data_IF_160530578964
#
_entry.id   IF_160530578964
#
_cell.length_a   1.000
_cell.length_b   1.000
_cell.length_c   1.000
_cell.angle_alpha   90.00
_cell.angle_beta   90.00
_cell.angle_gamma   90.00
#
_symmetry.space_group_name_H-M   'P 1'
#
loop_
_entity.id
_entity.type
_entity.pdbx_description
1 polymer ?
#
# COMPACT_ATOMS: atom_id res chain seq x y z
N UNK A 1 17.55 -6.65 -1.27
CA UNK A 1 16.25 -5.92 -0.69
C UNK A 1 15.05 -6.49 -1.03
N UNK A 2 14.81 -6.92 -0.22
CA UNK A 2 13.02 -7.34 -0.20
C UNK A 2 11.87 -6.16 -0.78
N UNK A 3 10.94 -6.92 -1.63
CA UNK A 3 10.12 -5.45 -2.35
C UNK A 3 9.03 -6.02 -1.33
N UNK A 4 8.64 -4.73 -0.79
CA UNK A 4 7.52 -4.52 0.05
C UNK A 4 6.09 -3.86 -0.83
N UNK A 5 5.22 -5.32 -0.23
CA UNK A 5 4.05 -5.27 -0.67
C UNK A 5 3.50 -4.28 -0.06
N UNK A 6 3.02 -4.27 1.41
CA UNK A 6 2.61 -3.29 2.11
C UNK A 6 3.03 -2.97 3.78
N UNK A 7 2.35 -1.81 4.74
CA UNK A 7 2.76 -2.10 5.41
C UNK A 7 1.63 -2.01 6.39
N UNK A 8 1.12 -3.12 7.60
CA UNK A 8 -0.35 -2.56 8.18
C UNK A 8 -0.13 -2.27 9.54
N UNK A 9 -1.02 -2.47 10.58
CA UNK A 9 -0.59 -1.97 12.08
C UNK A 9 -1.51 -3.09 12.59
N UNK A 10 -1.52 -4.04 13.26
CA UNK A 10 -2.36 -4.38 13.85
C UNK A 10 -1.99 -4.96 15.32
N UNK A 11 -2.90 -4.81 16.62
CA UNK A 11 -2.61 -5.15 17.79
C UNK A 11 -1.66 -4.90 18.46
N UNK A 12 -1.27 -3.65 18.25
CA UNK A 12 -0.11 -2.76 18.48
C UNK A 12 1.46 -3.37 18.05
N UNK A 13 1.27 -3.73 16.78
CA UNK A 13 2.48 -4.71 15.92
C UNK A 13 2.28 -3.62 14.47
N UNK A 14 3.25 -2.93 14.21
CA UNK A 14 3.39 -2.98 12.86
C UNK A 14 4.34 -3.84 12.33
N UNK A 15 3.46 -4.21 11.11
CA UNK A 15 4.21 -5.51 10.33
C UNK A 15 4.30 -4.99 8.98
N UNK A 16 5.65 -5.27 8.38
CA UNK A 16 6.13 -5.29 6.80
C UNK A 16 5.83 -6.61 6.16
N UNK A 17 4.99 -6.54 4.61
CA UNK A 17 4.22 -7.46 4.29
C UNK A 17 5.39 -7.57 3.19
N UNK A 18 6.13 -8.88 2.70
CA UNK A 18 7.07 -8.55 1.52
C UNK A 18 6.68 -9.86 0.73
N UNK A 19 6.90 -10.27 -0.39
CA UNK A 19 6.48 -10.99 -1.10
C UNK A 19 7.01 -12.49 -0.26
N UNK A 20 8.06 -12.52 0.24
CA UNK A 20 8.30 -13.76 0.71
C UNK A 20 7.69 -14.28 2.39
N UNK A 21 7.87 -12.38 2.99
CA UNK A 21 7.46 -12.81 4.30
C UNK A 21 7.29 -11.61 5.41
N UNK A 22 6.10 -11.94 6.42
CA UNK A 22 6.02 -10.67 7.06
C UNK A 22 7.11 -10.53 8.37
N UNK A 23 7.12 -9.49 8.29
CA UNK A 23 8.46 -8.56 9.33
C UNK A 23 7.69 -7.59 10.34
N UNK A 24 7.45 -8.13 12.05
CA UNK A 24 7.49 -7.47 12.95
C UNK A 24 8.47 -6.06 12.57
N UNK A 25 7.95 -5.17 12.86
CA UNK A 25 8.82 -4.59 13.68
C UNK A 25 8.58 -3.46 14.89
N UNK A 26 9.09 -2.89 15.51
CA UNK A 26 8.70 -2.21 16.86
C UNK A 26 8.87 -0.61 16.12
N UNK A 27 8.09 -0.06 17.33
CA UNK A 27 7.75 1.07 16.74
C UNK A 27 6.28 1.25 16.57
N UNK A 28 5.60 2.56 16.27
CA UNK A 28 4.90 2.74 15.82
C UNK A 28 4.15 2.93 14.13
N UNK A 29 3.14 2.95 13.93
CA UNK A 29 2.84 2.83 12.09
C UNK A 29 3.25 4.04 11.77
N UNK A 30 3.04 5.16 12.37
CA UNK A 30 4.06 6.16 11.93
C UNK A 30 4.95 7.01 12.08
N UNK A 31 5.64 6.77 13.33
CA UNK A 31 7.28 6.23 12.72
C UNK A 31 8.01 5.15 11.85
N UNK A 32 7.34 4.25 11.79
CA UNK A 32 8.07 3.02 10.95
C UNK A 32 7.50 3.42 9.14
N UNK A 33 6.79 4.20 9.19
CA UNK A 33 6.11 4.39 7.50
C UNK A 33 6.41 5.99 6.95
N UNK A 34 7.37 6.37 8.16
CA UNK A 34 7.74 8.50 8.31
C UNK A 34 8.45 8.60 6.85
N UNK A 35 9.29 7.59 6.58
CA UNK A 35 10.66 7.77 5.45
C UNK A 35 9.70 7.45 4.14
N UNK A 36 9.05 6.15 4.23
CA UNK A 36 7.94 5.64 2.96
C UNK A 36 6.66 6.64 2.79
N UNK A 37 6.75 7.63 3.91
CA UNK A 37 5.44 8.32 2.95
C UNK A 37 5.75 9.49 2.24
N UNK A 38 7.06 9.82 2.16
CA UNK A 38 7.61 10.76 0.75
C UNK A 38 7.76 9.75 -0.44
N UNK A 39 7.63 8.51 -0.40
CA UNK A 39 7.78 7.90 -1.41
C UNK A 39 6.37 7.65 -2.34
N UNK A 40 6.74 7.88 -3.54
CA UNK A 40 5.52 8.22 -4.44
C UNK A 40 4.18 6.94 -4.67
N UNK A 41 5.58 5.47 -4.46
CA UNK A 41 4.90 4.55 -4.61
C UNK A 41 3.74 4.11 -3.38
N UNK A 42 4.14 4.71 -2.77
CA UNK A 42 3.36 4.47 -1.63
C UNK A 42 2.20 5.06 -0.97
N UNK A 43 0.88 4.66 -1.19
CA UNK A 43 -0.68 4.92 -0.85
C UNK A 43 -0.56 4.71 0.73
N UNK A 44 -1.68 5.84 1.40
CA UNK A 44 -2.25 5.06 2.39
C UNK A 44 -3.82 4.75 2.27
N UNK A 45 -4.10 3.29 1.68
CA UNK A 45 -5.47 3.22 1.55
C UNK A 45 -6.40 2.98 2.36
N UNK A 46 -6.10 2.64 3.47
CA UNK A 46 -6.94 2.76 4.57
C UNK A 46 -6.37 2.80 6.27
N UNK A 47 -6.99 3.28 7.29
CA UNK A 47 -6.63 3.49 8.67
C UNK A 47 -5.27 2.64 9.13
N UNK A 48 -4.62 2.81 8.86
CA UNK A 48 -3.47 1.41 9.06
C UNK A 48 -2.56 0.64 7.96
N UNK A 49 -2.82 1.33 7.00
CA UNK A 49 -2.58 0.33 6.12
C UNK A 49 -1.55 0.66 4.90
N UNK A 50 -0.12 1.52 4.77
CA UNK A 50 0.47 2.07 3.64
C UNK A 50 0.04 0.89 2.47
N UNK A 51 -0.13 0.89 1.22
CA UNK A 51 -0.19 -0.11 0.01
C UNK A 51 1.14 0.34 -0.76
N UNK A 52 1.99 -0.73 -1.35
CA UNK A 52 3.36 0.03 -2.44
C UNK A 52 1.94 0.08 -4.11
N UNK A 53 1.89 0.84 -4.50
CA UNK A 53 0.98 0.90 -5.98
C UNK A 53 1.83 0.14 -6.94
N UNK A 54 3.29 -0.08 -6.60
CA UNK A 54 3.52 -1.12 -8.20
C UNK A 54 3.34 -2.34 -7.91
N UNK A 55 2.53 -2.34 -7.08
CA UNK A 55 1.99 -4.21 -7.01
C UNK A 55 0.70 -4.69 -6.38
N UNK A 56 0.39 -3.32 -6.99
CA UNK A 56 -1.40 -3.77 -6.81
C UNK A 56 -1.26 -4.17 -8.60
N UNK A 57 -2.05 -5.34 -8.41
CA UNK A 57 -2.85 -5.66 -9.72
C UNK A 57 -4.10 -5.61 -10.21
N UNK A 58 -5.17 -5.26 -9.58
CA UNK A 58 -6.62 -4.84 -9.96
C UNK A 58 -6.83 -3.69 -8.63
N UNK A 59 -7.82 -3.08 -9.62
CA UNK A 59 -8.59 -1.99 -8.54
C UNK A 59 -10.37 -2.26 -8.67
N UNK A 60 -10.88 -2.42 -7.08
CA UNK A 60 -12.09 -2.10 -7.74
C UNK A 60 -12.56 -1.34 -6.83
N UNK A 61 -14.05 -1.25 -6.55
CA UNK A 61 -14.68 0.25 -5.84
C UNK A 61 -14.56 -0.23 -4.23
N UNK A 62 -14.13 -1.28 -4.12
CA UNK A 62 -13.84 -1.60 -2.36
C UNK A 62 -12.58 -2.39 -2.00
N UNK A 63 -11.71 -2.35 -2.77
CA UNK A 63 -10.82 -3.35 -2.37
C UNK A 63 -9.60 -2.72 -3.68
N UNK A 64 -7.81 -3.07 -2.83
CA UNK A 64 -6.57 -2.93 -4.03
C UNK A 64 -6.44 -4.59 -4.04
N UNK A 65 -6.43 -5.31 -4.80
CA UNK A 65 -5.84 -6.82 -4.64
C UNK A 65 -4.36 -6.51 -5.40
N UNK A 66 -3.40 -7.15 -4.77
CA UNK A 66 -1.88 -7.03 -4.89
C UNK A 66 -1.87 -8.30 -5.54
N UNK A 67 -0.77 -8.24 -6.60
CA UNK A 67 0.07 -9.36 -7.31
C UNK A 67 0.10 -10.72 -6.77
N UNK A 68 -0.06 -10.85 -5.24
CA UNK A 68 -0.12 -12.07 -4.54
C UNK A 68 -1.33 -12.49 -4.34
N UNK A 69 -2.32 -12.08 -4.63
CA UNK A 69 -3.82 -12.05 -4.31
C UNK A 69 -4.43 -11.66 -2.93
N UNK A 70 -3.84 -11.06 -2.42
CA UNK A 70 -4.25 -10.43 -0.71
C UNK A 70 -4.80 -8.89 -1.50
N UNK A 71 -5.89 -8.91 -1.19
CA UNK A 71 -6.97 -7.83 -0.92
C UNK A 71 -6.98 -6.92 0.29
N UNK A 72 -6.95 -5.57 -0.18
CA UNK A 72 -6.74 -4.72 0.80
C UNK A 72 -7.88 -3.67 0.49
N UNK A 73 -8.53 -2.85 1.88
CA UNK A 73 -9.38 -2.25 1.54
C UNK A 73 -8.91 -1.00 1.24
N UNK A 74 -10.53 -0.59 0.65
CA UNK A 74 -10.01 0.99 0.29
C UNK A 74 -10.78 1.67 1.40
N UNK A 75 -10.42 2.63 2.11
CA UNK A 75 -11.18 3.83 2.67
C UNK A 75 -12.73 4.09 2.32
N UNK A 76 -13.75 3.80 2.96
CA UNK A 76 -14.90 4.65 2.15
C UNK A 76 -14.97 6.15 1.90
N UNK A 77 -14.44 6.86 3.02
CA UNK A 77 -14.36 8.11 2.97
C UNK A 77 -13.94 8.90 1.45
N UNK A 78 -12.66 8.33 1.07
CA UNK A 78 -11.93 9.28 0.22
C UNK A 78 -11.90 8.33 -0.83
N UNK A 79 -12.49 6.51 -1.08
CA UNK A 79 -11.83 5.62 -2.06
C UNK A 79 -11.91 5.77 -3.69
N UNK A 80 -12.94 7.30 -3.88
CA UNK A 80 -12.68 7.90 -4.63
C UNK A 80 -11.90 8.37 -5.58
N UNK A 81 -10.89 9.22 -4.45
CA UNK A 81 -9.67 10.04 -4.59
C UNK A 81 -8.52 8.89 -4.38
N UNK A 82 -8.50 8.07 -3.75
CA UNK A 82 -7.59 6.80 -4.05
C UNK A 82 -7.57 6.23 -5.41
N UNK A 83 -8.63 6.04 -5.45
CA UNK A 83 -9.01 5.23 -6.61
C UNK A 83 -7.88 5.92 -7.84
N UNK A 84 -8.46 7.12 -7.87
CA UNK A 84 -7.78 8.21 -9.20
C UNK A 84 -6.66 8.15 -8.81
N UNK A 85 -5.93 8.42 -7.42
CA UNK A 85 -4.77 8.67 -7.58
C UNK A 85 -3.96 7.30 -8.04
N UNK A 86 -4.21 6.23 -7.85
CA UNK A 86 -3.71 5.03 -8.41
C UNK A 86 -3.66 4.91 -9.68
N UNK A 87 -4.90 5.54 -10.45
CA UNK A 87 -5.04 5.86 -11.76
C UNK A 87 -3.68 6.49 -12.43
N UNK A 88 -3.60 7.72 -11.75
CA UNK A 88 -3.05 8.71 -12.41
C UNK A 88 -1.38 8.23 -11.99
N UNK A 89 -0.77 7.19 -11.10
CA UNK A 89 0.65 6.80 -10.92
C UNK A 89 0.67 5.95 -12.17
N UNK A 90 -0.60 4.80 -12.37
CA UNK A 90 -0.04 4.01 -13.24
C UNK A 90 -0.12 5.03 -14.87
N UNK A 91 -0.73 5.79 -14.95
CA UNK A 91 -0.70 6.67 -16.00
C UNK A 91 0.48 7.18 -16.57
N UNK A 92 0.70 7.98 -15.25
CA UNK A 92 2.24 8.49 -15.68
C UNK A 92 3.68 7.67 -15.83
N UNK A 93 3.27 6.33 -15.93
CA UNK A 93 4.81 5.45 -16.23
C UNK A 93 5.44 5.29 -15.11
N UNK A 94 4.52 5.83 -13.99
CA UNK A 94 5.44 5.30 -12.70
C UNK A 94 5.43 3.84 -12.56
N UNK A 95 4.32 2.99 -12.90
CA UNK A 95 4.00 1.91 -12.74
C UNK A 95 4.66 1.09 -14.17
N UNK A 96 4.95 1.71 -14.82
CA UNK A 96 6.00 1.38 -16.13
C UNK A 96 5.32 1.59 -17.48
N UNK A 97 4.42 1.52 -17.70
CA UNK A 97 3.87 1.66 -18.91
C UNK A 97 3.79 3.07 -19.70
N UNK A 98 4.63 3.33 -20.37
CA UNK A 98 4.81 4.86 -21.22
C UNK A 98 3.71 4.69 -22.12
#
# INVERSE_FOLDING_TARGET
TEKILYIDYQNRMTRIHTAERVIPVSGGFQEVTAALQKDKRFLPCYRGVLINMDYISQVDSQTFRLINGEELPIALRNGKQLRETYRQYVFSGMGGIV
#
